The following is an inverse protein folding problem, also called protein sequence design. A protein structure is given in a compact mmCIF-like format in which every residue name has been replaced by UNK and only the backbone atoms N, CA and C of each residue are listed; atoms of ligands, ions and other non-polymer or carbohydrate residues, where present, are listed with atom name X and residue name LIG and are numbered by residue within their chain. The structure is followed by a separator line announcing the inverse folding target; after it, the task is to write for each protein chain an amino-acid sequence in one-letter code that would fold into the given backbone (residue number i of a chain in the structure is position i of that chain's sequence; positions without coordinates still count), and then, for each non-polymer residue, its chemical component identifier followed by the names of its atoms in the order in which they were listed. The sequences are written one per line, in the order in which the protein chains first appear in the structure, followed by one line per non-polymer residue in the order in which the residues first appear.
data_IF_344861142137
#
_entry.id   IF_344861142137
#
_cell.length_a   1.000
_cell.length_b   1.000
_cell.length_c   1.000
_cell.angle_alpha   90.00
_cell.angle_beta   90.00
_cell.angle_gamma   90.00
#
_symmetry.space_group_name_H-M   'P 1'
#
loop_
_entity.id
_entity.type
_entity.pdbx_description
1 polymer ?
#
# COMPACT_ATOMS: atom_id res chain seq x y z
N UNK A 1 2.18 -40.75 -8.67
CA UNK A 1 0.81 -40.13 -9.05
C UNK A 1 0.70 -39.70 -7.49
N UNK A 2 -0.01 -37.75 -6.84
CA UNK A 2 -0.63 -37.75 -5.78
C UNK A 2 0.41 -36.47 -5.07
N UNK A 3 0.38 -35.03 -5.73
CA UNK A 3 0.98 -33.79 -5.40
C UNK A 3 0.72 -33.61 -4.33
N UNK A 4 1.81 -33.41 -3.49
CA UNK A 4 1.77 -32.99 -1.75
C UNK A 4 1.76 -31.46 -1.83
N UNK A 5 0.82 -30.98 -2.59
CA UNK A 5 0.19 -29.24 -2.69
C UNK A 5 -0.50 -28.99 -2.12
N UNK A 6 -1.39 -29.85 -1.39
CA UNK A 6 -2.87 -29.16 -0.25
C UNK A 6 -2.71 -28.39 1.05
N UNK A 7 -1.35 -28.60 1.47
CA UNK A 7 -1.25 -28.02 2.65
C UNK A 7 -1.13 -26.53 2.74
N UNK A 8 -2.56 -26.51 3.05
CA UNK A 8 -3.30 -25.45 4.31
C UNK A 8 -3.71 -23.79 3.67
N UNK A 9 -3.94 -23.81 1.93
CA UNK A 9 -4.26 -22.61 1.85
C UNK A 9 -6.11 -22.10 2.01
N UNK A 10 -6.55 -21.56 2.98
CA UNK A 10 -7.76 -21.25 2.91
C UNK A 10 -8.71 -20.84 1.56
N UNK A 11 -9.79 -21.97 0.99
CA UNK A 11 -10.35 -21.90 0.09
C UNK A 11 -10.87 -20.33 -0.04
N UNK A 12 -10.55 -19.70 -0.78
CA UNK A 12 -10.41 -18.08 -1.77
C UNK A 12 -11.43 -17.55 -1.95
N UNK A 13 -12.51 -17.81 -1.17
CA UNK A 13 -14.70 -17.57 -1.31
C UNK A 13 -15.05 -16.02 -1.55
N UNK A 14 -13.54 -15.30 -1.47
CA UNK A 14 -14.31 -14.10 -1.52
C UNK A 14 -13.24 -13.03 -2.79
N UNK A 15 -13.13 -12.62 -4.00
CA UNK A 15 -12.09 -12.39 -5.07
C UNK A 15 -11.16 -10.82 -4.44
N UNK A 16 -11.68 -10.59 -2.97
CA UNK A 16 -10.89 -9.61 -1.93
C UNK A 16 -9.90 -10.11 -1.54
N UNK A 17 -10.03 -11.41 -1.00
CA UNK A 17 -9.33 -12.36 -0.60
C UNK A 17 -7.64 -12.75 -1.40
N UNK A 18 -8.86 -12.82 -3.02
CA UNK A 18 -7.42 -13.42 -3.65
C UNK A 18 -6.68 -12.48 -3.96
N UNK A 19 -7.32 -11.01 -4.45
CA UNK A 19 -6.47 -10.02 -4.68
C UNK A 19 -5.79 -9.42 -3.36
N UNK A 20 -5.64 -9.70 -2.14
CA UNK A 20 -5.15 -9.83 -0.83
C UNK A 20 -3.68 -10.64 -1.13
N UNK A 21 -4.16 -12.06 -1.01
CA UNK A 21 -2.95 -13.06 -1.12
C UNK A 21 -1.93 -12.77 -2.68
N UNK A 22 -2.77 -12.27 -3.44
CA UNK A 22 -1.95 -11.95 -4.84
C UNK A 22 -0.40 -11.23 -3.95
N UNK A 23 -1.17 -10.04 -3.80
CA UNK A 23 -0.45 -8.54 -3.71
C UNK A 23 0.33 -8.87 -2.53
N UNK A 24 0.23 -9.63 -1.52
CA UNK A 24 0.78 -9.94 -0.18
C UNK A 24 1.88 -11.58 -1.02
N UNK A 25 1.93 -11.70 -1.88
CA UNK A 25 3.28 -12.73 -2.73
C UNK A 25 3.62 -12.37 -3.41
N UNK A 26 3.81 -11.46 -4.12
CA UNK A 26 4.12 -10.94 -4.98
C UNK A 26 4.68 -9.46 -5.05
N UNK A 27 4.07 -8.59 -4.15
CA UNK A 27 4.93 -7.22 -3.64
C UNK A 27 5.85 -6.81 -3.00
N UNK A 28 6.95 -6.81 -3.00
CA UNK A 28 8.09 -6.52 -2.06
C UNK A 28 7.42 -5.54 -0.94
N UNK A 29 6.78 -6.69 -0.03
CA UNK A 29 6.88 -5.80 1.64
C UNK A 29 7.51 -4.65 1.79
N UNK A 30 8.87 -4.67 1.46
CA UNK A 30 10.07 -3.73 1.81
C UNK A 30 9.70 -2.50 1.00
N UNK A 31 9.69 -2.49 -0.48
CA UNK A 31 9.57 -1.16 -1.07
C UNK A 31 8.19 -0.18 -0.22
N UNK A 32 6.91 -0.89 -0.17
CA UNK A 32 5.91 -0.18 0.40
C UNK A 32 6.10 0.32 1.70
N UNK A 33 6.75 -0.50 2.62
CA UNK A 33 6.90 0.36 4.53
C UNK A 33 7.78 1.33 3.78
N UNK A 34 8.96 1.58 3.26
CA UNK A 34 9.48 2.22 2.93
C UNK A 34 9.03 3.80 2.54
N UNK A 35 8.27 3.62 1.47
CA UNK A 35 6.93 4.68 0.86
C UNK A 35 6.27 4.79 1.59
N UNK A 36 5.63 4.18 2.94
CA UNK A 36 5.11 4.53 3.75
C UNK A 36 5.58 5.30 4.79
N UNK A 37 7.26 5.28 4.56
CA UNK A 37 7.96 6.10 6.19
C UNK A 37 8.28 6.87 5.36
N UNK A 38 8.21 7.40 3.76
CA UNK A 38 8.75 8.92 2.91
C UNK A 38 7.19 9.29 3.09
N UNK A 39 5.61 9.00 3.44
CA UNK A 39 4.57 9.26 3.35
C UNK A 39 4.50 10.45 4.52
N UNK A 40 4.73 9.46 5.58
CA UNK A 40 4.58 10.42 6.79
C UNK A 40 5.88 11.26 7.26
N UNK A 41 7.03 10.91 6.52
CA UNK A 41 7.46 12.45 6.53
C UNK A 41 7.87 13.56 5.60
N UNK A 42 6.57 13.21 4.84
CA UNK A 42 6.11 14.17 4.07
C UNK A 42 5.61 15.42 4.00
N UNK A 43 6.39 16.45 4.17
CA UNK A 43 6.11 18.01 4.30
C UNK A 43 5.94 18.65 4.08
N UNK A 44 4.88 19.34 3.40
CA UNK A 44 4.72 20.99 2.88
C UNK A 44 5.64 22.00 2.78
N UNK A 45 6.98 22.10 2.26
CA UNK A 45 7.92 22.99 2.06
C UNK A 45 7.87 23.97 0.98
N UNK A 46 6.77 23.86 0.04
CA UNK A 46 6.52 24.58 -0.85
C UNK A 46 5.03 25.00 -1.31
N UNK A 47 4.80 24.92 -2.27
CA UNK A 47 3.27 25.12 -2.61
C UNK A 47 2.34 24.11 -2.46
N UNK A 48 1.28 23.84 -1.98
CA UNK A 48 0.10 23.07 -1.83
C UNK A 48 -0.06 22.24 -3.25
N UNK A 49 -0.09 22.95 -3.76
CA UNK A 49 0.22 22.15 -5.52
C UNK A 49 1.47 21.15 -5.69
N UNK A 50 2.72 21.85 -5.04
CA UNK A 50 3.51 20.70 -5.61
C UNK A 50 3.73 19.44 -4.24
N UNK A 51 3.03 19.98 -2.92
CA UNK A 51 2.87 18.93 -2.19
C UNK A 51 1.82 17.61 -2.74
N UNK A 52 1.05 18.22 -3.31
CA UNK A 52 -0.31 17.33 -3.73
C UNK A 52 0.21 16.51 -4.80
N UNK A 53 1.55 16.95 -5.66
CA UNK A 53 1.86 16.49 -6.81
C UNK A 53 2.71 15.28 -6.08
N UNK A 54 3.93 15.63 -5.33
CA UNK A 54 4.71 14.78 -4.72
C UNK A 54 3.63 13.43 -3.38
N UNK A 55 3.00 14.12 -2.92
CA UNK A 55 1.57 13.37 -2.36
C UNK A 55 1.49 12.39 -3.09
N UNK A 56 0.65 12.42 -3.86
CA UNK A 56 -0.16 11.95 -5.34
C UNK A 56 0.87 10.64 -6.10
N UNK A 57 2.07 11.31 -6.32
CA UNK A 57 3.38 10.62 -6.75
C UNK A 57 3.55 8.97 -5.57
N UNK A 58 3.47 9.35 -4.64
CA UNK A 58 4.05 8.47 -3.60
C UNK A 58 3.15 7.45 -3.41
N UNK A 59 1.48 7.81 -2.90
CA UNK A 59 0.26 7.13 -3.33
C UNK A 59 0.24 6.23 -4.31
N UNK A 60 0.39 6.55 -5.54
CA UNK A 60 0.38 5.09 -6.56
C UNK A 60 1.42 4.28 -6.38
N UNK A 61 2.30 4.58 -5.79
CA UNK A 61 3.17 2.98 -5.04
C UNK A 61 2.65 2.62 -3.95
N UNK A 62 1.50 3.07 -2.86
CA UNK A 62 0.96 2.33 -2.15
C UNK A 62 -0.28 2.05 -2.31
N UNK A 63 -0.66 0.61 -2.62
CA UNK A 63 -2.12 0.22 -3.68
C UNK A 63 -2.86 -0.02 -2.21
N UNK A 64 -2.19 -0.09 -1.21
CA UNK A 64 -2.81 -0.91 0.18
C UNK A 64 -3.44 -0.02 1.24
N UNK A 65 -2.99 1.28 1.43
CA UNK A 65 -3.56 2.08 2.35
C UNK A 65 -5.20 2.42 1.97
N UNK A 66 -5.65 2.46 3.51
CA UNK A 66 -7.28 2.99 3.95
C UNK A 66 -7.36 4.65 3.15
N UNK A 67 -8.35 4.80 3.22
CA UNK A 67 -8.95 6.15 2.34
C UNK A 67 -8.64 6.92 3.68
N UNK A 68 -8.71 6.44 4.87
CA UNK A 68 -8.92 7.19 6.28
C UNK A 68 -6.83 7.50 6.65
N UNK A 69 -6.37 6.35 6.43
CA UNK A 69 -4.90 6.63 6.81
C UNK A 69 -4.19 7.54 5.65
N UNK A 70 -4.88 7.94 4.38
CA UNK A 70 -3.98 8.69 3.34
C UNK A 70 -4.04 10.12 4.11
N UNK A 71 -5.92 10.49 4.48
CA UNK A 71 -6.50 11.50 4.72
C UNK A 71 -5.69 12.07 6.02
N UNK A 72 -5.36 11.19 7.16
CA UNK A 72 -4.25 11.49 7.76
C UNK A 72 -2.95 11.75 7.86
N UNK A 73 -2.57 11.11 6.80
CA UNK A 73 -0.98 11.34 6.30
C UNK A 73 -0.74 12.31 5.45
N UNK A 74 -1.41 13.00 4.56
CA UNK A 74 -2.22 13.94 4.15
C UNK A 74 -1.88 15.40 4.98
N UNK A 75 -3.07 15.51 5.85
CA UNK A 75 -3.21 16.57 6.96
C UNK A 75 -2.13 16.48 8.11
N UNK A 76 -0.92 15.64 8.44
CA UNK A 76 -0.01 15.50 8.98
C UNK A 76 1.07 16.15 8.35
N UNK A 77 1.64 16.32 7.30
CA UNK A 77 2.21 16.75 6.04
C UNK A 77 1.71 18.24 5.63
N UNK A 78 0.93 18.80 5.96
CA UNK A 78 0.50 20.13 5.14
C UNK A 78 0.65 20.68 6.50
#
# INVERSE_FOLDING_TARGET
MTDDLSVGRPNIVVWESLKMELKNQFLPCNTVCLEMENIKKLKQTRSVRDYVKEFSSLLLDILNMSKEDKLFDFMSGL
#
